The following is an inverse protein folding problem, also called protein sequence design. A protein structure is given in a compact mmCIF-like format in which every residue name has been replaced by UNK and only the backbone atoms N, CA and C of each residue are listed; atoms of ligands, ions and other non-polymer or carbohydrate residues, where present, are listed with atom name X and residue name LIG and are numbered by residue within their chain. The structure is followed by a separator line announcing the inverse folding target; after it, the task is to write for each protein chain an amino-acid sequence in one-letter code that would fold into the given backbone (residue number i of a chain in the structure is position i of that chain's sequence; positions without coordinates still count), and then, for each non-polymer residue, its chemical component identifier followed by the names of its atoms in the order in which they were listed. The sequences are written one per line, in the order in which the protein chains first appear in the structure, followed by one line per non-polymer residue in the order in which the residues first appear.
data_IF_463701778141
#
_entry.id   IF_463701778141
#
_cell.length_a   1.000
_cell.length_b   1.000
_cell.length_c   1.000
_cell.angle_alpha   90.00
_cell.angle_beta   90.00
_cell.angle_gamma   90.00
#
_symmetry.space_group_name_H-M   'P 1'
#
loop_
_entity.id
_entity.type
_entity.pdbx_description
1 polymer ?
#
# COMPACT_ATOMS: atom_id res chain seq x y z
N UNK A 1 -11.79 0.91 7.02
CA UNK A 1 -10.92 1.62 6.02
C UNK A 1 -11.60 1.59 4.33
N UNK A 2 -11.75 2.93 4.10
CA UNK A 2 -12.60 3.40 2.81
C UNK A 2 -11.66 3.00 1.28
N UNK A 3 -11.08 2.69 1.04
CA UNK A 3 -10.20 2.39 0.02
C UNK A 3 -10.84 1.03 -0.48
N UNK A 4 -11.49 0.64 -0.92
CA UNK A 4 -12.70 -0.56 -1.62
C UNK A 4 -12.01 -0.51 -3.48
N UNK A 5 -11.14 -1.76 -3.38
CA UNK A 5 -10.80 -2.17 -4.84
C UNK A 5 -11.31 -3.52 -4.98
N UNK A 6 -11.63 -4.19 -3.89
CA UNK A 6 -12.42 -5.61 -4.37
C UNK A 6 -13.85 -4.83 -4.36
N UNK A 7 -14.95 -5.74 -5.11
CA UNK A 7 -16.10 -5.69 -5.03
C UNK A 7 -16.53 -5.69 -3.53
N UNK A 8 -17.59 -5.49 -2.80
CA UNK A 8 -18.22 -6.00 -2.25
C UNK A 8 -18.49 -7.60 -1.65
N UNK A 9 -18.90 -8.09 -2.81
CA UNK A 9 -19.22 -9.59 -3.10
C UNK A 9 -17.98 -10.35 -2.85
N UNK A 10 -16.71 -10.02 -3.53
CA UNK A 10 -15.61 -10.61 -3.86
C UNK A 10 -14.45 -10.46 -2.52
N UNK A 11 -15.30 -9.88 -1.98
CA UNK A 11 -14.28 -9.44 -0.57
C UNK A 11 -15.25 -10.39 0.46
N UNK A 12 -16.27 -10.30 0.15
CA UNK A 12 -17.22 -11.48 1.06
C UNK A 12 -17.01 -12.42 1.00
N UNK A 13 -17.14 -13.13 -0.25
CA UNK A 13 -16.16 -14.17 -0.56
C UNK A 13 -14.95 -14.72 -0.46
N UNK A 14 -13.94 -14.04 -0.47
CA UNK A 14 -12.28 -14.36 0.32
C UNK A 14 -12.52 -14.17 1.42
N UNK A 15 -13.34 -13.71 2.28
CA UNK A 15 -13.08 -13.53 3.87
C UNK A 15 -13.86 -14.90 4.26
N UNK A 16 -14.79 -15.35 3.42
CA UNK A 16 -15.27 -17.05 4.01
C UNK A 16 -14.47 -18.22 2.76
N UNK A 17 -13.29 -17.43 2.38
CA UNK A 17 -12.78 -18.98 1.57
C UNK A 17 -11.25 -18.18 1.57
N UNK A 18 -10.48 -18.31 2.22
CA UNK A 18 -8.95 -18.26 2.95
C UNK A 18 -8.11 -18.35 2.14
N UNK A 19 -8.47 -19.77 1.42
CA UNK A 19 -7.59 -20.57 0.91
C UNK A 19 -7.33 -19.98 -0.36
N UNK A 20 -8.25 -19.18 -0.95
CA UNK A 20 -8.31 -18.88 -2.63
C UNK A 20 -7.88 -17.30 -2.35
N UNK A 21 -7.90 -16.47 -1.28
CA UNK A 21 -7.07 -14.98 -0.94
C UNK A 21 -5.52 -15.17 -1.25
N UNK A 22 -4.95 -16.21 -1.05
CA UNK A 22 -3.49 -16.55 -1.16
C UNK A 22 -3.19 -16.87 -2.86
N UNK A 23 -4.57 -17.19 -3.61
CA UNK A 23 -3.81 -17.56 -5.13
C UNK A 23 -4.35 -15.85 -5.31
N UNK A 24 -5.29 -15.64 -5.34
CA UNK A 24 -5.85 -13.96 -6.21
C UNK A 24 -4.72 -12.76 -5.29
N UNK A 25 -4.11 -12.74 -4.29
CA UNK A 25 -2.94 -12.04 -3.89
C UNK A 25 -1.75 -12.37 -5.10
N UNK A 26 -1.21 -13.56 -5.47
CA UNK A 26 -0.51 -14.01 -6.20
C UNK A 26 -0.98 -13.51 -7.61
N UNK A 27 -2.01 -13.78 -7.99
CA UNK A 27 -2.53 -13.30 -9.78
C UNK A 27 -2.46 -11.71 -9.56
N UNK A 28 -2.97 -11.04 -8.39
CA UNK A 28 -2.80 -9.27 -8.41
C UNK A 28 -1.45 -8.92 -8.40
N UNK A 29 -0.34 -9.23 -7.66
CA UNK A 29 1.04 -9.12 -8.04
C UNK A 29 1.34 -9.13 -9.17
N UNK A 30 1.04 -10.61 -9.96
CA UNK A 30 1.37 -10.71 -11.19
C UNK A 30 0.93 -9.88 -12.28
N UNK A 31 -0.42 -9.69 -12.11
CA UNK A 31 -1.23 -8.98 -13.18
C UNK A 31 -0.10 -7.31 -12.63
N UNK A 32 -0.23 -6.60 -11.66
CA UNK A 32 0.12 -5.72 -10.76
C UNK A 32 1.77 -5.35 -12.06
N UNK A 33 2.52 -6.33 -11.64
CA UNK A 33 3.70 -6.10 -12.16
C UNK A 33 3.73 -6.12 -14.28
N UNK A 34 3.26 -7.04 -14.40
CA UNK A 34 2.83 -7.08 -15.54
C UNK A 34 2.14 -5.65 -16.29
N UNK A 35 1.11 -4.91 -15.42
CA UNK A 35 0.87 -3.42 -16.40
C UNK A 35 1.80 -2.78 -16.50
N UNK A 36 2.67 -2.34 -14.62
CA UNK A 36 3.45 -1.68 -14.44
C UNK A 36 4.98 -1.83 -15.84
N UNK A 37 5.07 -2.94 -16.41
CA UNK A 37 5.83 -3.09 -17.08
C UNK A 37 5.67 -2.44 -18.58
N UNK A 38 3.98 -2.22 -18.93
CA UNK A 38 3.82 -1.53 -19.72
C UNK A 38 3.49 -0.46 -19.73
N UNK A 39 4.07 0.48 -18.43
CA UNK A 39 3.30 1.99 -17.92
C UNK A 39 1.55 1.83 -18.00
N UNK A 40 1.19 0.79 -17.75
CA UNK A 40 -0.28 1.12 -17.55
C UNK A 40 -0.74 1.41 -16.21
N UNK A 41 -0.35 1.93 -15.69
CA UNK A 41 -0.41 2.41 -14.07
C UNK A 41 -1.85 2.50 -13.41
N UNK A 42 -3.22 2.71 -14.53
CA UNK A 42 -4.58 2.99 -13.88
C UNK A 42 -4.94 1.62 -13.55
N UNK A 43 -4.54 0.40 -14.90
CA UNK A 43 -4.89 -0.81 -14.96
C UNK A 43 -4.33 -1.39 -13.15
N UNK A 44 -2.68 -1.09 -13.03
CA UNK A 44 -2.09 -1.70 -12.26
C UNK A 44 -2.55 -1.22 -10.91
N UNK A 45 -2.42 -0.05 -10.45
CA UNK A 45 -3.29 0.34 -9.27
C UNK A 45 -4.77 -0.31 -9.15
N UNK A 46 -4.93 -0.61 -9.81
CA UNK A 46 -6.26 -1.79 -9.51
C UNK A 46 -5.98 -3.09 -9.09
N UNK A 47 -5.30 -3.76 -9.74
CA UNK A 47 -4.59 -5.27 -9.62
C UNK A 47 -4.02 -4.67 -8.11
N UNK A 48 -2.96 -3.92 -7.64
CA UNK A 48 -2.14 -3.83 -6.77
C UNK A 48 -3.23 -3.31 -6.16
N UNK A 49 -4.15 -3.29 -6.27
CA UNK A 49 -5.69 -2.60 -4.69
C UNK A 49 -5.81 -4.00 -4.58
N UNK A 50 -5.86 -5.07 -5.02
CA UNK A 50 -6.87 -6.39 -4.98
C UNK A 50 -5.84 -6.92 -4.59
N UNK A 51 -4.48 -6.84 -5.06
CA UNK A 51 -3.35 -7.92 -3.88
C UNK A 51 -3.22 -6.99 -2.34
N UNK A 52 -3.56 -6.09 -2.14
CA UNK A 52 -3.25 -5.20 -0.93
C UNK A 52 -4.69 -5.45 0.14
N UNK A 53 -5.97 -5.73 -0.26
CA UNK A 53 -6.92 -6.34 0.34
C UNK A 53 -6.90 -7.70 0.82
N UNK A 54 -6.21 -8.45 -0.32
CA UNK A 54 -6.27 -9.87 -0.46
C UNK A 54 -5.08 -10.19 0.72
N UNK A 55 -4.01 -9.16 1.16
CA UNK A 55 -2.80 -9.45 1.87
C UNK A 55 -3.91 -9.26 3.51
N UNK A 56 -4.66 -8.15 3.25
CA UNK A 56 -5.67 -7.70 4.47
C UNK A 56 -6.60 -8.94 4.97
N UNK A 57 -6.83 -9.66 4.08
CA UNK A 57 -8.07 -10.92 4.48
C UNK A 57 -7.05 -11.57 5.35
N UNK A 58 -5.64 -12.53 4.20
CA UNK A 58 -4.69 -13.15 4.88
C UNK A 58 -4.32 -12.95 6.21
N UNK A 59 -3.82 -11.61 6.74
CA UNK A 59 -3.21 -11.34 7.83
C UNK A 59 -5.09 -11.47 8.75
N UNK A 60 -5.92 -11.38 9.07
CA UNK A 60 -7.10 -10.98 9.55
C UNK A 60 -7.00 -12.93 10.14
N UNK A 61 -6.76 -13.53 9.06
CA UNK A 61 -7.15 -15.38 9.33
C UNK A 61 -5.83 -15.60 9.79
N UNK A 62 -4.79 -15.62 9.22
CA UNK A 62 -3.79 -16.34 9.53
C UNK A 62 -2.43 -15.79 10.71
N UNK A 63 -3.08 -14.94 11.90
CA UNK A 63 -2.24 -14.25 12.49
C UNK A 63 -0.61 -14.46 12.82
N UNK A 64 -1.11 -16.06 12.99
CA UNK A 64 0.39 -16.70 13.81
C UNK A 64 1.53 -17.18 12.73
N UNK A 65 1.27 -16.23 11.22
CA UNK A 65 2.53 -16.80 10.34
C UNK A 65 3.32 -15.14 10.24
N UNK A 66 4.41 -15.20 10.22
CA UNK A 66 5.01 -13.83 8.80
C UNK A 66 4.49 -13.66 7.75
N UNK A 67 4.29 -14.44 7.08
CA UNK A 67 3.68 -14.31 5.69
C UNK A 67 2.80 -13.54 5.47
N UNK A 68 1.47 -13.04 6.13
CA UNK A 68 0.27 -12.15 5.82
C UNK A 68 0.98 -10.59 6.07
N UNK A 69 2.11 -10.66 7.39
CA UNK A 69 2.43 -9.38 7.70
C UNK A 69 3.62 -8.86 6.41
N UNK A 70 4.21 -9.70 5.73
CA UNK A 70 4.77 -9.29 4.85
C UNK A 70 4.77 -9.35 4.04
N UNK A 71 3.33 -10.19 3.52
CA UNK A 71 2.49 -9.55 2.20
C UNK A 71 2.00 -8.70 2.08
N UNK A 72 1.12 -8.09 3.44
CA UNK A 72 0.59 -6.58 3.42
C UNK A 72 1.62 -5.64 3.02
N UNK A 73 2.91 -5.82 3.66
CA UNK A 73 3.43 -4.75 3.63
C UNK A 73 3.90 -4.36 2.42
N UNK A 74 4.72 -5.43 1.49
CA UNK A 74 4.71 -5.57 0.07
C UNK A 74 4.01 -5.19 -0.55
N UNK A 75 2.18 -5.82 -0.67
CA UNK A 75 1.48 -4.96 -1.48
C UNK A 75 1.25 -3.47 -1.24
N UNK A 76 1.39 -2.56 0.42
CA UNK A 76 1.16 -1.54 0.72
C UNK A 76 2.15 -1.02 -0.42
N UNK A 77 3.65 -1.21 -0.27
CA UNK A 77 4.54 -0.62 -0.66
C UNK A 77 4.12 -0.51 -2.39
N UNK A 78 4.16 -1.53 -3.32
CA UNK A 78 3.74 -2.10 -4.08
C UNK A 78 2.23 -0.79 -4.72
N UNK A 79 1.54 -0.79 -3.88
CA UNK A 79 0.32 -0.33 -4.19
C UNK A 79 0.70 1.70 -4.36
N UNK A 80 0.88 1.91 -2.76
CA UNK A 80 1.70 3.22 -2.90
C UNK A 80 2.57 3.83 -4.04
N UNK A 81 3.51 3.22 -4.43
CA UNK A 81 4.66 3.01 -5.84
C UNK A 81 3.85 3.20 -7.02
N UNK A 82 2.85 2.63 -7.07
CA UNK A 82 1.65 2.47 -8.45
C UNK A 82 1.13 3.62 -8.52
N UNK A 83 0.86 4.22 -7.09
CA UNK A 83 -0.28 5.61 -7.02
C UNK A 83 0.93 6.82 -7.49
N UNK A 84 1.93 6.46 -6.94
CA UNK A 84 3.23 7.50 -7.27
C UNK A 84 2.95 8.12 -8.85
N UNK A 85 3.29 7.33 -8.91
CA UNK A 85 3.38 7.02 -11.05
C UNK A 85 2.22 7.83 -11.85
N UNK A 86 1.28 7.66 -10.82
CA UNK A 86 0.04 8.53 -11.72
C UNK A 86 -0.45 9.70 -10.94
N UNK A 87 1.21 10.55 -9.94
CA UNK A 87 1.13 11.62 -9.14
C UNK A 87 -0.04 11.80 -8.13
N UNK A 88 -0.59 10.49 -7.95
CA UNK A 88 -1.52 10.87 -6.78
C UNK A 88 -1.20 10.43 -5.20
N UNK A 89 -0.40 11.14 -4.91
CA UNK A 89 0.17 11.37 -3.50
C UNK A 89 -0.60 11.35 -2.35
N UNK A 90 -1.64 11.97 -2.65
CA UNK A 90 -2.34 11.90 -1.20
C UNK A 90 -2.56 10.17 -0.95
N UNK A 91 -3.11 9.55 -2.15
CA UNK A 91 -3.93 8.32 -1.60
C UNK A 91 -2.51 7.54 -1.34
N UNK A 92 -1.54 7.71 -2.48
CA UNK A 92 -0.14 6.86 -2.23
C UNK A 92 -0.03 7.00 -0.47
N UNK A 93 0.41 8.10 0.19
CA UNK A 93 0.21 8.27 1.92
C UNK A 93 -1.20 7.80 2.69
N UNK A 94 -1.53 7.91 2.10
CA UNK A 94 -3.13 7.06 2.62
C UNK A 94 -2.77 5.52 2.62
N UNK A 95 -2.51 4.82 1.79
CA UNK A 95 -2.01 3.76 1.89
C UNK A 95 -1.03 2.91 2.64
N UNK A 96 -0.30 4.05 2.78
CA UNK A 96 0.82 3.37 3.51
C UNK A 96 0.79 3.80 5.28
N UNK A 97 -0.20 5.17 5.30
CA UNK A 97 -0.55 5.12 6.70
C UNK A 97 -1.71 4.27 7.41
N UNK A 98 -2.45 3.59 6.54
CA UNK A 98 -3.07 2.24 6.71
C UNK A 98 -2.84 1.24 6.80
N UNK A 99 -1.57 0.81 6.04
CA UNK A 99 -1.05 -0.28 6.75
C UNK A 99 0.04 -0.02 8.02
N UNK A 100 0.53 0.82 8.11
CA UNK A 100 1.02 1.67 9.42
C UNK A 100 0.33 1.13 10.37
N UNK A 101 -1.23 1.95 10.02
CA UNK A 101 -1.97 1.76 11.46
C UNK A 101 -2.37 -0.11 12.07
N UNK A 102 -2.73 -0.66 10.34
CA UNK A 102 -3.13 -2.23 10.92
C UNK A 102 -1.79 -2.60 11.54
N UNK A 103 -0.50 -2.97 11.07
CA UNK A 103 0.83 -3.28 12.05
C UNK A 103 0.89 -2.35 12.98
N UNK A 104 0.38 -1.61 13.39
CA UNK A 104 0.63 -1.19 15.12
C UNK A 104 0.01 -2.31 15.86
N UNK A 105 -1.40 -2.35 14.99
CA UNK A 105 -2.89 -3.30 16.07
C UNK A 105 -2.27 -4.45 15.95
N UNK A 106 -1.43 -5.60 15.02
CA UNK A 106 -1.03 -6.53 15.20
C UNK A 106 -0.02 -6.54 16.46
N UNK A 107 0.84 -5.32 16.74
CA UNK A 107 1.82 -5.45 18.01
C UNK A 107 1.19 -5.41 18.94
N UNK A 108 -0.15 -5.01 19.05
CA UNK A 108 -0.88 -4.90 20.37
C UNK A 108 -0.89 -6.29 20.68
N UNK A 109 -0.89 -7.59 19.84
CA UNK A 109 -1.79 -8.77 19.92
C UNK A 109 -0.28 -9.65 21.13
N UNK A 110 -0.67 -10.42 21.39
CA UNK A 110 0.11 -10.84 22.91
C UNK A 110 1.27 -11.88 22.03
N UNK A 111 1.60 -12.00 20.64
CA UNK A 111 2.40 -12.98 20.30
C UNK A 111 4.02 -12.18 20.00
N UNK A 112 4.61 -12.92 21.34
CA UNK A 112 6.22 -12.20 21.01
C UNK A 112 7.10 -12.45 19.48
N UNK A 113 6.79 -13.67 18.71
CA UNK A 113 7.59 -14.49 18.19
C UNK A 113 7.51 -13.71 16.65
N UNK A 114 6.36 -12.65 16.31
CA UNK A 114 6.34 -11.97 15.03
C UNK A 114 6.55 -10.11 14.84
N UNK A 115 7.26 -9.95 16.60
CA UNK A 115 7.78 -8.56 16.87
C UNK A 115 8.65 -7.96 15.94
N UNK A 116 9.67 -8.94 15.67
CA UNK A 116 10.96 -8.35 14.95
C UNK A 116 10.38 -8.05 13.52
N UNK A 117 10.15 -9.26 13.01
CA UNK A 117 9.11 -8.57 11.65
C UNK A 117 8.26 -7.50 11.54
N UNK A 118 7.31 -7.52 12.49
CA UNK A 118 6.55 -6.07 12.00
C UNK A 118 7.22 -4.60 12.40
N UNK A 119 8.02 -5.16 13.20
CA UNK A 119 9.15 -3.64 13.73
C UNK A 119 9.61 -3.77 12.56
N UNK A 120 10.14 -4.38 11.57
CA UNK A 120 10.75 -4.33 10.11
C UNK A 120 10.34 -4.17 9.05
N UNK A 121 9.13 -4.08 9.15
CA UNK A 121 8.05 -3.39 7.90
C UNK A 121 7.35 -2.39 8.41
N UNK A 122 7.45 -2.28 9.88
CA UNK A 122 6.99 -0.94 10.34
C UNK A 122 8.02 0.21 10.11
N UNK A 123 9.17 0.00 10.10
CA UNK A 123 10.34 0.94 9.77
C UNK A 123 10.54 1.18 8.41
N UNK A 124 10.27 -0.18 7.41
CA UNK A 124 10.19 0.28 5.88
C UNK A 124 9.20 1.33 5.49
N UNK A 125 7.87 1.08 6.46
CA UNK A 125 6.65 1.75 5.96
C UNK A 125 6.57 3.07 6.32
N UNK A 126 7.52 3.55 7.48
CA UNK A 126 8.04 4.51 7.96
C UNK A 126 8.64 5.40 6.64
N UNK A 127 10.10 4.39 6.43
CA UNK A 127 10.94 5.04 5.76
C UNK A 127 10.25 5.60 4.24
N UNK A 128 9.13 4.89 3.59
CA UNK A 128 8.79 5.02 2.70
C UNK A 128 7.82 6.63 3.00
N UNK A 129 7.44 6.94 4.11
CA UNK A 129 6.39 7.67 4.28
C UNK A 129 6.78 8.97 3.97
N UNK A 130 8.12 8.40 4.80
CA UNK A 130 9.40 10.03 5.12
C UNK A 130 9.93 10.46 3.84
N UNK A 131 10.24 9.49 2.70
CA UNK A 131 11.04 10.02 1.50
C UNK A 131 9.77 10.78 0.49
N UNK A 132 8.06 10.54 1.25
CA UNK A 132 7.44 12.06 0.39
C UNK A 132 7.22 13.41 1.10
N UNK A 133 7.97 13.03 2.49
CA UNK A 133 7.49 14.63 3.18
C UNK A 133 9.17 15.39 2.76
N UNK A 134 9.77 14.28 2.59
CA UNK A 134 11.27 15.35 1.85
C UNK A 134 11.45 15.65 0.24
N UNK A 135 10.33 14.88 -0.59
CA UNK A 135 9.82 15.60 -1.98
C UNK A 135 9.34 16.64 -2.09
N UNK A 136 8.33 16.79 -0.99
CA UNK A 136 7.81 18.06 -0.87
C UNK A 136 8.37 19.36 -0.22
N UNK A 137 9.26 18.66 0.38
CA UNK A 137 9.97 19.82 0.80
C UNK A 137 10.98 20.56 -0.15
N UNK A 138 11.67 20.05 -0.93
CA UNK A 138 12.53 20.12 -1.97
C UNK A 138 11.93 20.82 -3.03
N UNK A 139 10.47 21.13 -3.27
CA UNK A 139 9.96 21.78 -4.47
C UNK A 139 10.09 23.02 -4.07
N UNK A 140 10.74 24.41 -4.25
CA UNK A 140 11.15 25.21 -4.51
C UNK A 140 9.80 26.34 -4.78
N UNK A 141 9.49 27.17 -4.02
CA UNK A 141 8.84 27.87 -4.57
C UNK A 141 8.85 28.89 -5.70
N UNK A 142 8.38 28.01 -7.11
CA UNK A 142 8.07 28.59 -8.35
C UNK A 142 7.97 30.70 -8.26
N UNK A 143 9.20 30.66 -8.35
CA UNK A 143 9.53 32.55 -8.37
C UNK A 143 8.00 33.07 -9.10
N UNK A 144 7.45 33.98 -8.37
CA UNK A 144 6.31 34.72 -8.53
C UNK A 144 7.10 35.45 -9.80
N UNK A 145 6.48 35.32 -11.41
CA UNK A 145 6.52 36.32 -12.69
C UNK A 145 7.09 37.71 -11.91
N UNK A 146 8.18 38.25 -11.70
CA UNK A 146 8.39 39.86 -11.62
C UNK A 146 7.50 40.68 -12.79
N UNK A 147 6.38 41.24 -12.18
CA UNK A 147 5.80 42.19 -12.97
C UNK A 147 6.15 43.26 -12.97
N UNK A 148 6.87 43.52 -14.39
CA UNK A 148 8.06 45.51 -14.44
C UNK A 148 6.81 45.82 -15.14
N UNK A 149 6.05 46.44 -14.33
CA UNK A 149 5.26 47.70 -15.44
C UNK A 149 5.78 49.00 -14.82
N UNK A 150 6.35 49.47 -15.70
CA UNK A 150 7.29 50.78 -15.44
C UNK A 150 6.01 51.43 -16.23
N UNK A 151 5.44 52.28 -15.77
CA UNK A 151 4.83 53.81 -16.43
C UNK A 151 4.18 54.80 -15.49
#
# INVERSE_FOLDING_TARGET
MQTRFLCPFHRYWLNNHPEFARSHFYQCLGATQHHRKYQAWSQAVVYAGGAFEAAEILLNRNPHTLYPIISFTSAAILLSSTLDELNNNDRSLHILHLCYQRLNKELMAEDNTRLKTLFKCIALISERMRAFWQDKGSATPSALPVNATRH
#
